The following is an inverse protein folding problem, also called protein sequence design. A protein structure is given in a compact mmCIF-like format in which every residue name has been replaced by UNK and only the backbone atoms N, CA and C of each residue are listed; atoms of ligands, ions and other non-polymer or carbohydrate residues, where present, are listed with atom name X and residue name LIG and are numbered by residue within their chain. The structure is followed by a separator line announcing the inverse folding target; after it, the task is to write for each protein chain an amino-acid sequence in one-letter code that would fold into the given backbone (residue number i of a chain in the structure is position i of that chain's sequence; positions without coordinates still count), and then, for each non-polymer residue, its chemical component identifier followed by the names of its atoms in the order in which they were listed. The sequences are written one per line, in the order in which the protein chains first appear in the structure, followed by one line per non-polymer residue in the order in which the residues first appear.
data_IF_223143306351
#
_entry.id   IF_223143306351
#
_cell.length_a   1.000
_cell.length_b   1.000
_cell.length_c   1.000
_cell.angle_alpha   90.00
_cell.angle_beta   90.00
_cell.angle_gamma   90.00
#
_symmetry.space_group_name_H-M   'P 1'
#
loop_
_entity.id
_entity.type
_entity.pdbx_description
1 polymer ?
#
# COMPACT_ATOMS: atom_id res chain seq x y z
N UNK A 1 -52.19 35.02 51.32
CA UNK A 1 -51.32 33.20 51.01
C UNK A 1 -51.95 33.34 49.79
N UNK A 2 -50.60 33.15 48.54
CA UNK A 2 -49.70 31.79 48.78
C UNK A 2 -48.57 32.70 47.57
N UNK A 3 -47.34 32.26 48.39
CA UNK A 3 -45.91 31.96 47.26
C UNK A 3 -46.28 31.78 46.37
N UNK A 4 -45.01 32.67 45.34
CA UNK A 4 -44.44 31.52 44.00
C UNK A 4 -43.55 32.60 43.13
N UNK A 5 -42.29 32.44 43.21
CA UNK A 5 -40.90 32.59 42.07
C UNK A 5 -41.41 33.45 41.21
N UNK A 6 -39.80 34.32 41.08
CA UNK A 6 -38.49 34.12 40.42
C UNK A 6 -38.73 33.93 39.10
N UNK A 7 -37.56 34.74 38.61
CA UNK A 7 -37.03 34.99 37.17
C UNK A 7 -37.55 35.04 35.57
N UNK A 8 -37.31 35.33 34.52
CA UNK A 8 -36.88 35.73 33.52
C UNK A 8 -36.61 37.47 32.61
N UNK A 9 -36.03 37.65 31.97
CA UNK A 9 -35.26 36.82 31.32
C UNK A 9 -33.77 38.08 31.34
N UNK A 10 -32.68 38.19 31.40
CA UNK A 10 -31.61 38.86 30.96
C UNK A 10 -31.04 37.72 30.40
N UNK A 11 -31.11 37.88 28.70
CA UNK A 11 -30.12 36.90 27.63
C UNK A 11 -30.41 37.30 26.54
N UNK A 12 -29.59 38.60 25.68
CA UNK A 12 -29.79 39.14 24.64
C UNK A 12 -28.56 39.50 24.09
N UNK A 13 -27.40 39.14 24.51
CA UNK A 13 -26.02 39.82 24.29
C UNK A 13 -25.08 38.62 23.50
N UNK A 14 -25.65 37.55 23.00
CA UNK A 14 -24.63 36.21 22.77
C UNK A 14 -24.91 35.50 21.28
N UNK A 15 -25.22 36.15 20.27
CA UNK A 15 -25.81 35.74 18.97
C UNK A 15 -25.27 35.85 17.79
N UNK A 16 -24.32 37.27 17.96
CA UNK A 16 -23.54 37.58 16.74
C UNK A 16 -22.73 37.19 15.81
N UNK A 17 -21.80 36.56 16.84
CA UNK A 17 -20.40 35.99 16.36
C UNK A 17 -20.59 34.74 15.88
N UNK A 18 -21.77 33.77 16.26
CA UNK A 18 -21.59 32.54 16.01
C UNK A 18 -21.90 32.44 14.57
N UNK A 19 -23.10 33.81 14.07
CA UNK A 19 -24.01 33.61 12.81
C UNK A 19 -22.65 33.86 11.67
N UNK A 20 -21.71 34.69 11.82
CA UNK A 20 -20.92 35.22 11.38
C UNK A 20 -19.85 34.32 10.72
N UNK A 21 -19.53 33.59 12.01
CA UNK A 21 -18.38 32.38 11.95
C UNK A 21 -19.37 31.49 10.81
N UNK A 22 -20.31 30.95 11.18
CA UNK A 22 -20.84 29.59 10.03
C UNK A 22 -21.05 30.29 8.57
N UNK A 23 -21.27 31.77 8.45
CA UNK A 23 -21.39 32.37 6.72
C UNK A 23 -19.99 32.11 6.55
N UNK A 24 -18.95 32.40 7.25
CA UNK A 24 -17.37 32.70 6.55
C UNK A 24 -17.34 30.90 6.65
N UNK A 25 -17.45 29.90 7.25
CA UNK A 25 -17.10 28.60 7.31
C UNK A 25 -17.28 27.88 5.96
N UNK A 26 -18.89 28.48 5.12
CA UNK A 26 -19.42 27.85 3.76
C UNK A 26 -19.01 28.84 2.62
N UNK A 27 -18.05 30.10 3.45
CA UNK A 27 -17.60 30.77 2.00
C UNK A 27 -16.00 30.47 1.62
N UNK A 28 -15.53 30.04 2.65
CA UNK A 28 -14.19 29.25 2.76
C UNK A 28 -14.57 27.49 2.30
N UNK A 29 -15.75 27.06 2.68
CA UNK A 29 -15.96 25.70 2.33
C UNK A 29 -15.81 25.80 0.48
N UNK A 30 -16.76 26.74 0.54
CA UNK A 30 -17.19 26.81 -1.30
C UNK A 30 -15.66 27.30 -2.23
N UNK A 31 -15.20 28.19 -1.69
CA UNK A 31 -13.56 28.27 -1.88
C UNK A 31 -13.01 26.76 -2.21
N UNK A 32 -12.57 26.29 -1.62
CA UNK A 32 -11.79 24.60 -1.41
C UNK A 32 -12.53 23.91 -1.95
N UNK A 33 -13.66 24.21 -2.55
CA UNK A 33 -14.73 23.44 -3.51
C UNK A 33 -14.35 23.60 -4.65
N UNK A 34 -14.45 25.10 -5.13
CA UNK A 34 -14.07 25.53 -6.28
C UNK A 34 -12.71 25.23 -6.81
N UNK A 35 -11.67 24.90 -5.92
CA UNK A 35 -10.14 24.37 -6.00
C UNK A 35 -9.94 22.56 -6.28
N UNK A 36 -11.12 21.85 -6.18
CA UNK A 36 -11.24 20.18 -6.47
C UNK A 36 -11.42 19.72 -5.24
N UNK A 37 -11.28 20.37 -4.38
CA UNK A 37 -11.43 19.70 -2.72
C UNK A 37 -12.54 19.12 -2.69
N UNK A 38 -12.53 17.34 -2.66
CA UNK A 38 -13.79 16.66 -2.16
C UNK A 38 -14.96 16.91 -1.10
N UNK A 39 -15.90 17.62 -1.85
CA UNK A 39 -16.58 17.64 -0.66
C UNK A 39 -17.01 16.44 0.53
N UNK A 40 -16.75 15.55 0.98
CA UNK A 40 -16.67 14.62 2.18
C UNK A 40 -15.09 15.48 3.16
N UNK A 41 -14.28 15.96 2.37
CA UNK A 41 -12.94 16.10 3.31
C UNK A 41 -12.80 17.61 4.21
N UNK A 42 -13.49 18.27 3.03
CA UNK A 42 -14.07 19.96 3.43
C UNK A 42 -14.37 20.17 5.37
N UNK A 43 -15.51 19.44 5.24
CA UNK A 43 -15.77 18.99 6.96
C UNK A 43 -15.09 18.86 7.86
N UNK A 44 -14.02 17.80 7.54
CA UNK A 44 -12.98 17.01 9.09
C UNK A 44 -11.43 18.34 8.32
N UNK A 45 -11.52 18.63 7.51
CA UNK A 45 -10.48 19.90 7.06
C UNK A 45 -10.27 20.73 7.77
N UNK A 46 -11.65 21.51 8.10
CA UNK A 46 -12.19 22.54 8.41
C UNK A 46 -11.95 22.59 9.94
N UNK A 47 -12.52 21.47 10.51
CA UNK A 47 -12.58 20.98 11.97
C UNK A 47 -10.92 21.29 12.90
N UNK A 48 -10.20 20.38 11.83
CA UNK A 48 -8.60 20.59 12.37
C UNK A 48 -7.97 21.94 11.95
N UNK A 49 -8.38 22.71 11.65
CA UNK A 49 -7.94 24.37 11.30
C UNK A 49 -8.67 25.50 11.39
N UNK A 50 -8.78 25.34 13.35
CA UNK A 50 -9.59 27.17 13.08
C UNK A 50 -8.71 27.98 12.65
N UNK A 51 -7.16 28.19 12.94
CA UNK A 51 -6.71 29.20 12.14
C UNK A 51 -7.03 29.85 10.73
N UNK A 52 -7.49 28.95 9.84
CA UNK A 52 -8.00 28.98 8.60
C UNK A 52 -9.42 29.94 8.47
N UNK A 53 -10.72 30.21 9.39
CA UNK A 53 -11.32 30.70 9.37
C UNK A 53 -11.20 31.90 10.18
N UNK A 54 -10.06 32.13 10.46
CA UNK A 54 -9.42 33.64 11.34
C UNK A 54 -9.12 34.26 10.30
N UNK A 55 -8.34 33.68 8.71
CA UNK A 55 -7.63 34.28 8.18
C UNK A 55 -8.49 34.89 6.79
N UNK A 56 -8.52 35.95 6.65
CA UNK A 56 -9.40 36.91 5.24
C UNK A 56 -9.38 36.03 3.85
N UNK A 57 -10.39 35.85 3.24
CA UNK A 57 -11.02 35.59 2.12
C UNK A 57 -9.87 36.07 0.99
N UNK A 58 -9.80 37.00 0.76
CA UNK A 58 -9.07 36.93 -0.59
C UNK A 58 -7.19 36.28 -0.39
N UNK A 59 -7.10 36.96 0.51
CA UNK A 59 -5.66 36.23 1.24
C UNK A 59 -5.90 34.66 0.96
N UNK A 60 -6.32 33.86 1.32
CA UNK A 60 -6.59 33.04 1.07
C UNK A 60 -7.34 32.65 -0.36
N UNK A 61 -7.97 32.93 -0.96
CA UNK A 61 -7.81 32.88 -2.35
C UNK A 61 -6.59 33.32 -3.40
N UNK A 62 -5.86 34.47 -3.00
CA UNK A 62 -4.85 34.47 -3.82
C UNK A 62 -3.46 33.58 -3.19
N UNK A 63 -3.29 32.56 -2.21
CA UNK A 63 -2.17 31.76 -1.66
C UNK A 63 -3.21 30.28 -2.92
N UNK A 64 -4.32 30.19 -2.75
CA UNK A 64 -4.56 29.05 -3.32
C UNK A 64 -3.94 29.47 -4.77
N UNK A 65 -4.41 30.69 -5.30
CA UNK A 65 -4.22 31.01 -7.04
C UNK A 65 -2.65 30.44 -7.25
N UNK A 66 -1.42 31.09 -6.31
CA UNK A 66 -0.25 31.20 -6.20
C UNK A 66 0.22 29.16 -6.13
N UNK A 67 -0.88 28.75 -5.61
CA UNK A 67 0.02 27.30 -5.22
C UNK A 67 -0.76 26.63 -6.16
N UNK A 68 -1.69 27.01 -7.31
CA UNK A 68 -2.65 26.15 -8.24
C UNK A 68 -1.80 26.89 -9.45
N UNK A 69 -1.47 28.25 -9.57
CA UNK A 69 -0.19 28.54 -10.67
C UNK A 69 1.04 27.54 -11.07
N UNK A 70 1.31 26.99 -9.88
CA UNK A 70 2.66 26.24 -9.79
C UNK A 70 1.87 24.75 -10.45
N UNK A 71 2.96 24.45 -11.67
CA UNK A 71 2.66 23.17 -12.62
C UNK A 71 2.21 21.66 -11.59
N UNK A 72 1.85 21.78 -11.15
CA UNK A 72 1.48 20.33 -10.18
C UNK A 72 0.18 20.09 -10.14
N UNK A 73 -0.14 18.81 -10.34
CA UNK A 73 -1.61 18.25 -10.58
C UNK A 73 -2.18 18.73 -8.96
N UNK A 74 -4.17 18.95 -9.85
CA UNK A 74 -4.88 19.54 -8.85
C UNK A 74 -5.03 18.55 -7.09
N UNK A 75 -5.24 17.01 -7.51
CA UNK A 75 -4.73 16.26 -6.61
C UNK A 75 -3.48 15.71 -5.65
N UNK A 76 -2.50 16.34 -5.80
CA UNK A 76 -1.07 16.40 -5.20
C UNK A 76 -1.40 17.66 -4.46
N UNK A 77 -2.39 18.48 -4.77
CA UNK A 77 -1.95 19.99 -4.10
C UNK A 77 -3.03 19.99 -2.60
N UNK A 78 -4.16 18.94 -3.47
CA UNK A 78 -5.01 18.32 -2.31
C UNK A 78 -4.80 17.67 -1.22
N UNK A 79 -3.96 16.90 -1.64
CA UNK A 79 -3.38 15.48 -0.71
C UNK A 79 -2.36 16.22 0.49
N UNK A 80 -1.23 17.18 -0.13
CA UNK A 80 -0.52 17.75 0.17
C UNK A 80 -1.10 19.33 1.36
N UNK A 81 -1.93 19.73 0.89
CA UNK A 81 -3.08 20.93 1.81
C UNK A 81 -3.26 19.95 2.52
N UNK A 82 -4.33 18.67 2.31
CA UNK A 82 -5.09 17.64 3.66
C UNK A 82 -3.93 17.58 4.19
N UNK A 83 -2.61 16.87 4.05
CA UNK A 83 -1.88 16.49 5.18
C UNK A 83 -0.22 17.55 5.63
N UNK A 84 -0.55 18.97 5.53
CA UNK A 84 0.08 19.72 5.68
C UNK A 84 -0.44 21.72 5.22
N UNK A 85 -1.63 21.42 6.51
CA UNK A 85 -2.56 22.72 6.54
C UNK A 85 -1.68 24.08 6.63
N UNK A 86 -0.52 24.08 7.36
CA UNK A 86 0.32 25.25 7.60
C UNK A 86 0.91 26.12 6.29
N UNK A 87 0.39 25.54 4.92
CA UNK A 87 0.49 25.87 3.87
C UNK A 87 -0.06 27.18 3.24
N UNK A 88 -1.21 27.52 4.41
CA UNK A 88 -2.26 28.44 3.94
C UNK A 88 -2.07 29.35 4.97
N UNK A 89 -1.00 29.51 6.18
CA UNK A 89 -1.30 30.69 7.12
C UNK A 89 -0.43 31.23 6.61
N UNK A 90 -0.65 32.77 6.86
CA UNK A 90 -0.51 34.10 6.56
C UNK A 90 1.11 34.82 6.60
N UNK A 91 2.11 34.23 7.65
CA UNK A 91 3.37 33.99 7.65
C UNK A 91 4.01 33.31 5.91
N UNK A 92 3.41 32.04 5.35
CA UNK A 92 3.88 31.18 4.87
C UNK A 92 3.76 31.73 3.43
N UNK A 93 2.22 32.22 3.41
CA UNK A 93 2.41 33.17 2.14
C UNK A 93 3.30 34.19 1.45
N UNK A 94 3.53 34.88 2.85
CA UNK A 94 4.90 36.17 2.27
C UNK A 94 6.03 35.76 1.90
N UNK A 95 6.27 34.39 2.65
CA UNK A 95 7.71 33.71 2.71
C UNK A 95 7.43 33.19 1.23
N UNK A 96 6.59 32.12 0.46
CA UNK A 96 6.25 31.66 -0.51
C UNK A 96 6.19 32.86 -1.71
N UNK A 97 5.84 33.74 -2.05
CA UNK A 97 5.95 34.95 -2.53
C UNK A 97 7.17 35.75 -3.01
N UNK A 98 8.23 35.79 -1.50
CA UNK A 98 9.24 36.49 -2.11
C UNK A 98 10.36 35.36 -1.92
N UNK A 99 10.54 33.80 -1.65
CA UNK A 99 11.12 32.88 -2.01
C UNK A 99 10.73 31.98 -3.12
N UNK A 100 9.60 32.06 -3.73
CA UNK A 100 9.72 30.80 -4.59
C UNK A 100 10.30 31.35 -6.24
N UNK A 101 10.37 32.56 -6.27
CA UNK A 101 10.98 32.94 -7.70
C UNK A 101 12.59 32.57 -7.36
N UNK A 102 13.15 33.09 -6.41
CA UNK A 102 14.96 33.02 -6.33
C UNK A 102 14.99 31.65 -6.58
N UNK A 103 14.52 30.25 -5.61
CA UNK A 103 14.08 28.94 -5.87
C UNK A 103 13.99 28.43 -7.13
N UNK A 104 13.07 28.85 -8.21
CA UNK A 104 13.05 28.62 -9.38
C UNK A 104 14.03 29.07 -10.19
N UNK A 105 14.97 29.87 -9.85
CA UNK A 105 15.94 30.37 -10.45
C UNK A 105 17.30 29.57 -10.45
N UNK A 106 17.17 29.96 -8.72
CA UNK A 106 18.64 28.59 -8.89
C UNK A 106 18.87 26.98 -8.89
N UNK A 107 17.41 26.51 -8.94
CA UNK A 107 17.24 24.98 -9.13
C UNK A 107 16.49 25.18 -10.47
N UNK A 108 16.78 25.09 -11.41
CA UNK A 108 15.93 24.98 -12.73
C UNK A 108 15.28 23.90 -12.89
N UNK A 109 15.83 22.35 -12.44
CA UNK A 109 15.89 20.90 -12.57
C UNK A 109 15.38 20.49 -12.10
N UNK A 110 14.20 21.92 -10.49
CA UNK A 110 13.53 20.78 -9.26
C UNK A 110 12.02 20.91 -9.81
N UNK A 111 11.70 20.16 -9.42
CA UNK A 111 9.65 19.76 -9.73
C UNK A 111 8.80 21.05 -9.28
N UNK A 112 8.12 21.56 -9.11
CA UNK A 112 7.59 22.06 -8.33
C UNK A 112 7.20 21.98 -7.24
N UNK A 113 6.61 20.49 -6.98
CA UNK A 113 6.52 19.72 -6.21
C UNK A 113 7.82 19.38 -4.86
N UNK A 114 8.81 19.00 -5.32
CA UNK A 114 10.03 19.54 -4.40
C UNK A 114 10.50 20.90 -3.67
N UNK A 115 9.66 21.82 -4.84
CA UNK A 115 10.08 23.17 -4.18
C UNK A 115 9.14 23.43 -3.09
N UNK A 116 7.87 23.11 -2.90
CA UNK A 116 6.85 23.03 -2.29
C UNK A 116 7.19 21.90 -0.76
N UNK A 117 7.91 20.56 -1.35
CA UNK A 117 8.05 20.17 0.26
C UNK A 117 9.41 20.87 1.12
N UNK A 118 10.62 21.20 0.24
CA UNK A 118 11.35 22.21 0.40
C UNK A 118 10.99 23.47 1.74
N UNK A 119 10.02 23.99 1.33
CA UNK A 119 9.14 24.95 1.61
C UNK A 119 8.68 24.72 2.89
N UNK A 120 8.00 23.58 3.16
CA UNK A 120 7.09 22.88 4.10
C UNK A 120 8.23 21.80 4.99
N UNK A 121 8.99 21.94 4.80
CA UNK A 121 10.20 21.34 5.49
C UNK A 121 11.06 22.48 6.20
N UNK A 122 10.94 23.66 5.08
CA UNK A 122 11.83 25.11 5.84
C UNK A 122 11.07 25.24 7.08
N UNK A 123 9.88 25.20 7.15
CA UNK A 123 8.39 25.89 8.29
C UNK A 123 8.25 24.53 9.10
N UNK A 124 8.65 23.71 9.13
CA UNK A 124 8.08 22.30 10.20
C UNK A 124 9.66 22.43 10.88
N UNK A 125 10.83 22.57 10.70
CA UNK A 125 11.96 22.94 11.00
C UNK A 125 12.36 24.00 12.05
N UNK A 126 11.59 25.04 11.21
CA UNK A 126 11.88 26.72 11.61
C UNK A 126 13.17 27.12 10.98
N UNK A 127 13.52 26.88 10.10
CA UNK A 127 14.55 27.30 9.19
C UNK A 127 14.19 27.76 7.90
N UNK A 128 15.10 28.91 8.04
CA UNK A 128 15.54 30.08 6.90
C UNK A 128 15.96 29.33 5.19
N UNK A 129 14.61 29.10 4.68
CA UNK A 129 15.27 28.58 3.15
C UNK A 129 16.60 28.81 2.67
N UNK A 130 17.27 30.33 2.76
CA UNK A 130 18.68 30.42 2.56
C UNK A 130 19.30 29.76 3.18
N UNK A 131 19.69 29.24 4.23
CA UNK A 131 20.36 28.44 4.87
C UNK A 131 20.30 27.20 4.26
N UNK A 132 19.37 26.67 4.05
CA UNK A 132 19.19 24.88 2.88
C UNK A 132 20.14 25.19 2.07
N UNK A 133 20.35 26.62 1.44
CA UNK A 133 21.05 26.82 0.17
C UNK A 133 22.72 26.32 0.33
N UNK A 134 23.08 26.87 1.29
CA UNK A 134 24.78 26.19 1.66
C UNK A 134 24.62 24.81 1.74
N UNK A 135 23.88 24.09 2.75
CA UNK A 135 24.11 22.71 2.86
C UNK A 135 23.44 21.91 1.69
N UNK A 136 22.88 22.12 0.73
CA UNK A 136 22.67 21.81 -0.58
C UNK A 136 23.26 22.07 -1.22
N UNK A 137 24.04 23.19 -1.09
CA UNK A 137 25.32 22.94 -2.31
C UNK A 137 26.57 22.54 -1.55
N UNK A 138 26.24 21.98 -0.12
CA UNK A 138 27.44 21.38 -0.11
C UNK A 138 26.98 19.64 -0.42
N UNK A 139 25.98 19.35 -0.26
CA UNK A 139 25.45 17.90 -1.17
C UNK A 139 25.64 17.62 -2.41
N UNK A 140 25.98 18.79 -3.17
CA UNK A 140 26.69 18.79 -4.45
C UNK A 140 28.05 18.86 -4.43
N UNK A 141 28.68 19.65 -3.79
CA UNK A 141 30.24 19.70 -3.86
C UNK A 141 31.21 19.22 -3.02
N UNK A 142 30.36 18.80 -1.53
CA UNK A 142 31.41 17.85 -0.47
C UNK A 142 31.16 17.05 -0.79
N UNK A 143 29.79 15.92 -1.21
CA UNK A 143 29.56 14.76 -1.74
C UNK A 143 29.24 14.87 -2.86
N UNK A 144 29.29 15.26 -3.68
CA UNK A 144 29.16 15.41 -5.29
C UNK A 144 28.07 14.57 -5.58
N UNK A 145 26.93 14.74 -5.43
CA UNK A 145 25.64 14.05 -5.37
C UNK A 145 25.08 15.00 -6.70
N UNK A 146 24.26 13.93 -7.49
CA UNK A 146 23.83 14.37 -8.61
C UNK A 146 22.30 15.26 -8.81
N UNK A 147 22.29 16.24 -9.34
CA UNK A 147 21.25 16.81 -9.29
C UNK A 147 19.78 16.10 -8.55
N UNK A 148 19.75 14.97 -9.39
CA UNK A 148 18.76 14.12 -9.69
C UNK A 148 18.76 13.50 -8.20
N UNK A 149 19.36 13.66 -7.51
CA UNK A 149 19.58 12.71 -5.89
C UNK A 149 19.53 13.78 -5.01
N UNK A 150 19.55 14.59 -5.51
CA UNK A 150 19.75 16.07 -4.25
C UNK A 150 17.81 16.45 -4.20
N UNK A 151 17.36 16.08 -5.74
CA UNK A 151 15.85 16.03 -5.53
C UNK A 151 15.39 15.36 -5.24
N UNK A 152 15.69 13.58 -5.47
CA UNK A 152 14.62 12.63 -4.84
C UNK A 152 15.21 12.77 -3.03
N UNK A 153 16.04 13.38 -2.52
CA UNK A 153 16.28 13.35 -0.81
C UNK A 153 15.06 14.41 -0.41
N UNK A 154 15.31 15.39 -1.23
CA UNK A 154 14.37 17.24 -1.06
C UNK A 154 12.52 16.34 -1.64
N UNK A 155 12.34 14.86 -2.24
CA UNK A 155 11.11 14.68 -1.94
C UNK A 155 10.59 13.34 -1.00
N UNK A 156 11.81 12.46 -1.01
CA UNK A 156 11.64 11.70 0.13
C UNK A 156 12.03 11.08 1.05
N UNK A 157 12.76 12.67 1.96
CA UNK A 157 13.40 12.57 3.21
C UNK A 157 14.12 14.05 3.38
N UNK A 158 12.96 15.12 3.59
CA UNK A 158 13.67 16.53 3.49
C UNK A 158 14.10 17.03 4.58
N UNK A 159 14.18 16.03 5.71
CA UNK A 159 14.43 15.84 7.04
C UNK A 159 16.23 15.86 7.40
N UNK A 160 16.58 15.56 5.96
CA UNK A 160 18.15 15.59 5.49
C UNK A 160 18.62 16.36 6.03
N UNK A 161 18.07 17.83 6.31
CA UNK A 161 18.58 19.03 6.36
C UNK A 161 19.02 19.66 7.88
N UNK A 162 18.39 18.55 8.84
CA UNK A 162 19.09 18.78 10.08
C UNK A 162 20.23 17.77 10.46
N UNK A 163 20.08 16.39 9.88
CA UNK A 163 21.02 15.37 10.08
C UNK A 163 22.28 16.37 9.72
N UNK A 164 22.99 16.45 10.68
CA UNK A 164 24.54 16.52 10.69
C UNK A 164 25.18 16.49 9.56
N UNK A 165 26.21 16.87 8.91
CA UNK A 165 27.14 17.18 7.36
C UNK A 165 28.12 15.97 7.83
N UNK A 166 28.40 15.61 9.37
CA UNK A 166 29.47 14.38 9.85
C UNK A 166 28.92 13.25 9.85
N UNK A 167 27.61 13.55 9.89
CA UNK A 167 26.50 12.04 9.64
C UNK A 167 26.55 11.17 8.71
N UNK A 168 26.32 12.26 7.57
CA UNK A 168 25.85 12.17 6.29
C UNK A 168 27.77 11.37 5.38
N UNK A 169 28.72 12.45 6.06
CA UNK A 169 29.93 11.82 5.70
C UNK A 169 30.08 10.08 6.09
N UNK A 170 29.34 10.50 7.65
CA UNK A 170 30.18 8.93 8.03
C UNK A 170 29.22 7.56 7.54
N UNK A 171 28.03 8.07 6.97
CA UNK A 171 27.37 6.77 5.93
C UNK A 171 28.22 6.36 4.53
N UNK A 172 28.42 7.54 3.75
CA UNK A 172 28.62 7.60 2.91
C UNK A 172 30.59 6.67 3.40
N UNK A 173 30.97 7.30 3.54
CA UNK A 173 32.86 6.28 4.32
C UNK A 173 32.44 5.34 4.45
N UNK A 174 31.30 4.96 5.57
CA UNK A 174 31.06 3.27 6.10
C UNK A 174 30.86 2.54 4.34
N UNK A 175 29.86 3.17 3.80
CA UNK A 175 29.21 2.70 2.49
C UNK A 175 30.36 1.92 1.59
N UNK A 176 31.04 3.29 1.22
CA UNK A 176 32.54 3.19 0.46
C UNK A 176 33.55 2.12 0.99
N UNK A 177 33.81 2.24 2.28
CA UNK A 177 34.80 1.15 3.08
C UNK A 177 34.09 -0.40 2.99
N UNK A 178 32.60 -0.20 2.69
CA UNK A 178 32.02 -1.62 2.52
C UNK A 178 32.45 -2.32 0.63
N UNK A 179 33.23 -1.31 -0.08
CA UNK A 179 32.94 -1.35 -1.53
C UNK A 179 32.14 -1.20 -1.88
N UNK A 180 31.67 -0.10 -1.74
CA UNK A 180 30.34 0.29 -2.90
C UNK A 180 30.71 1.07 -3.63
N UNK A 181 30.71 1.86 -5.03
CA UNK A 181 31.48 2.59 -5.83
C UNK A 181 30.41 3.99 -5.59
N UNK A 182 30.85 5.06 -5.65
CA UNK A 182 30.67 6.11 -5.94
C UNK A 182 29.30 6.53 -6.17
N UNK A 183 29.31 6.03 -7.71
CA UNK A 183 28.15 5.96 -8.79
C UNK A 183 27.30 5.46 -7.85
N UNK A 184 27.15 4.07 -7.33
CA UNK A 184 25.82 3.56 -6.76
C UNK A 184 25.37 4.03 -5.56
N UNK A 185 26.26 4.46 -4.71
CA UNK A 185 25.73 5.54 -3.33
C UNK A 185 24.98 6.53 -4.04
N UNK A 186 25.58 7.21 -4.82
CA UNK A 186 24.61 8.38 -5.24
C UNK A 186 22.80 7.40 -6.21
N UNK A 187 23.01 6.30 -6.60
CA UNK A 187 21.59 5.55 -6.44
C UNK A 187 21.04 4.94 -5.57
N UNK A 188 22.31 5.02 -5.02
CA UNK A 188 21.40 3.95 -3.42
C UNK A 188 20.49 5.21 -2.11
N UNK A 189 20.97 6.62 -2.61
CA UNK A 189 20.55 7.51 -2.12
C UNK A 189 19.47 8.17 -2.69
N UNK A 190 19.40 8.06 -3.62
CA UNK A 190 18.47 8.26 -5.08
C UNK A 190 17.16 7.33 -4.56
N UNK A 191 16.94 6.32 -4.33
CA UNK A 191 16.46 5.11 -3.75
C UNK A 191 15.98 5.32 -2.80
N UNK A 192 16.33 5.39 -1.39
CA UNK A 192 16.49 5.51 -0.21
C UNK A 192 17.02 6.75 0.52
N UNK A 193 16.46 8.16 0.14
CA UNK A 193 17.51 8.85 0.99
C UNK A 193 17.35 8.80 2.43
N UNK A 194 16.21 8.35 2.87
CA UNK A 194 16.43 8.01 4.36
C UNK A 194 17.84 7.10 4.94
N UNK A 195 18.51 6.68 3.86
CA UNK A 195 19.40 6.25 4.44
C UNK A 195 20.35 7.01 5.19
N UNK A 196 20.47 8.33 4.83
CA UNK A 196 21.80 9.19 5.40
C UNK A 196 21.45 9.68 6.82
N UNK A 197 19.96 9.43 7.38
CA UNK A 197 19.87 9.73 8.70
C UNK A 197 20.23 8.43 9.60
N UNK A 198 20.74 7.50 8.72
CA UNK A 198 20.76 5.93 9.46
C UNK A 198 22.21 6.28 10.40
N UNK A 199 22.36 6.04 11.84
CA UNK A 199 23.36 6.00 12.27
C UNK A 199 23.94 4.86 12.02
N UNK A 200 25.39 5.16 11.50
CA UNK A 200 26.38 3.79 11.42
C UNK A 200 26.89 2.67 12.65
N UNK A 201 27.05 3.41 13.37
CA UNK A 201 27.54 2.67 14.69
C UNK A 201 26.43 1.99 15.13
N UNK A 202 25.14 3.08 15.35
CA UNK A 202 24.19 2.41 16.22
C UNK A 202 23.23 1.74 15.35
N UNK A 203 22.96 1.40 14.06
CA UNK A 203 22.13 0.43 13.08
C UNK A 203 23.05 0.12 12.15
N UNK A 204 23.68 0.70 11.15
CA UNK A 204 24.43 0.16 9.88
C UNK A 204 25.49 -1.28 10.37
N UNK A 205 26.00 -0.43 11.33
CA UNK A 205 27.35 -2.07 11.71
C UNK A 205 26.47 -2.73 12.44
N UNK A 206 26.01 -2.91 13.26
CA UNK A 206 24.80 -4.07 13.72
C UNK A 206 24.13 -4.61 13.01
N UNK A 207 23.57 -4.14 11.86
CA UNK A 207 22.80 -4.87 10.43
C UNK A 207 23.38 -5.75 9.89
N UNK A 208 24.88 -5.25 9.41
CA UNK A 208 25.94 -6.10 8.59
C UNK A 208 26.71 -6.96 9.54
N UNK A 209 26.49 -6.97 10.76
CA UNK A 209 27.12 -7.97 11.89
C UNK A 209 26.01 -8.93 11.61
N UNK A 210 24.88 -8.69 11.68
CA UNK A 210 23.99 -9.92 11.49
C UNK A 210 23.66 -10.46 10.70
N UNK A 211 23.89 -9.55 9.28
CA UNK A 211 23.85 -10.53 8.00
C UNK A 211 24.84 -11.26 7.87
N UNK A 212 25.96 -11.04 8.54
CA UNK A 212 27.71 -11.76 8.22
C UNK A 212 27.17 -13.24 9.41
N UNK A 213 26.76 -12.95 10.21
CA UNK A 213 26.43 -14.03 11.20
C UNK A 213 25.31 -14.92 10.82
N UNK A 214 24.58 -14.37 9.85
CA UNK A 214 23.58 -15.45 9.13
C UNK A 214 23.71 -16.25 7.89
N UNK A 215 25.43 -15.85 7.99
CA UNK A 215 26.56 -16.63 6.71
C UNK A 215 26.04 -15.71 5.32
N UNK A 216 25.42 -14.57 5.17
CA UNK A 216 25.85 -14.31 3.81
C UNK A 216 26.79 -13.31 3.47
N UNK A 217 26.88 -13.16 2.24
CA UNK A 217 28.31 -13.02 1.53
C UNK A 217 28.57 -11.48 1.42
N UNK A 218 29.48 -11.02 1.53
CA UNK A 218 29.96 -9.40 1.04
C UNK A 218 29.33 -8.93 0.02
N UNK A 219 29.57 -9.85 -1.11
CA UNK A 219 28.98 -9.78 -2.28
C UNK A 219 27.22 -9.87 -2.58
N UNK A 220 26.75 -10.55 -2.20
CA UNK A 220 24.93 -10.78 -2.07
C UNK A 220 24.34 -9.59 -1.20
N UNK A 221 25.34 -9.06 -0.22
CA UNK A 221 24.86 -8.21 0.13
C UNK A 221 24.92 -6.79 -0.29
N UNK A 222 25.78 -6.70 -1.00
CA UNK A 222 26.43 -5.60 -2.05
C UNK A 222 25.56 -5.67 -3.15
N UNK A 223 25.52 -6.86 -3.70
CA UNK A 223 24.35 -7.05 -4.95
C UNK A 223 23.16 -7.08 -4.80
N UNK A 224 22.52 -6.88 -3.02
CA UNK A 224 20.90 -6.71 -2.88
C UNK A 224 20.80 -4.86 -2.30
N UNK A 225 21.62 -4.19 -1.65
CA UNK A 225 21.52 -3.13 -1.48
C UNK A 225 21.64 -1.96 -2.96
N UNK A 226 22.87 -2.67 -3.80
CA UNK A 226 22.38 -2.14 -5.56
C UNK A 226 21.01 -2.48 -6.02
N UNK A 227 20.74 -3.67 -5.66
CA UNK A 227 19.08 -3.74 -6.33
C UNK A 227 17.90 -2.62 -5.64
N UNK A 228 17.83 -3.11 -4.04
CA UNK A 228 16.89 -2.46 -3.38
C UNK A 228 17.57 -1.90 -1.85
N UNK A 229 17.69 -0.84 -2.06
CA UNK A 229 18.68 0.06 -1.15
C UNK A 229 17.77 -0.02 0.39
N UNK A 230 16.15 -0.45 0.37
CA UNK A 230 15.46 -0.12 1.73
C UNK A 230 15.80 -1.65 2.04
N UNK A 231 16.68 -2.59 2.01
CA UNK A 231 16.93 -3.60 2.71
C UNK A 231 17.81 -2.83 3.84
N UNK A 232 18.71 -1.23 3.75
CA UNK A 232 19.18 -0.84 4.89
C UNK A 232 18.08 -0.53 6.00
N UNK A 233 17.18 -0.33 5.50
CA UNK A 233 16.24 0.29 6.71
C UNK A 233 15.39 -1.24 7.48
N UNK A 234 15.88 -2.28 7.53
CA UNK A 234 15.59 -3.35 8.20
C UNK A 234 15.89 -2.83 9.66
N UNK A 235 14.96 -3.58 10.74
CA UNK A 235 14.98 -3.50 11.89
C UNK A 235 16.15 -4.97 12.65
N UNK A 236 17.16 -4.84 13.35
CA UNK A 236 18.39 -5.60 13.86
C UNK A 236 17.12 -6.56 13.85
N UNK A 237 17.44 -7.79 13.98
CA UNK A 237 16.39 -8.97 14.27
C UNK A 237 15.56 -9.84 13.48
N UNK A 238 14.98 -8.59 11.99
CA UNK A 238 14.00 -8.72 11.47
C UNK A 238 14.20 -9.73 10.60
N UNK A 239 16.05 -9.40 9.78
CA UNK A 239 16.36 -10.95 9.11
C UNK A 239 16.41 -12.05 9.36
N UNK A 240 16.78 -12.18 10.65
CA UNK A 240 16.94 -13.40 11.51
C UNK A 240 15.32 -14.17 11.45
N UNK A 241 14.15 -13.22 11.70
CA UNK A 241 12.85 -13.37 11.61
C UNK A 241 12.00 -13.69 10.61
N UNK A 242 12.65 -13.26 9.54
CA UNK A 242 12.24 -13.53 7.69
C UNK A 242 13.12 -14.87 7.33
N UNK A 243 14.24 -15.08 8.07
CA UNK A 243 14.52 -16.52 7.82
C UNK A 243 14.21 -17.64 8.23
N UNK A 244 13.80 -17.61 9.07
CA UNK A 244 13.42 -18.30 10.48
C UNK A 244 11.86 -19.03 9.66
N UNK A 245 11.11 -17.68 9.55
CA UNK A 245 9.77 -17.81 8.53
C UNK A 245 10.22 -18.79 7.53
N UNK A 246 11.11 -18.41 5.98
CA UNK A 246 11.22 -19.06 5.07
C UNK A 246 11.45 -20.90 5.70
N UNK A 247 12.41 -20.51 6.04
CA UNK A 247 12.59 -22.29 6.65
C UNK A 247 11.31 -23.13 7.37
N UNK A 248 10.67 -22.09 7.85
CA UNK A 248 9.19 -23.03 8.62
C UNK A 248 8.32 -22.72 8.22
N UNK A 249 8.39 -22.48 6.71
CA UNK A 249 6.95 -22.26 5.32
C UNK A 249 6.48 -23.63 5.47
N UNK A 250 5.00 -24.04 5.45
CA UNK A 250 4.27 -25.19 5.03
C UNK A 250 4.02 -25.22 3.82
N UNK A 251 4.64 -25.27 2.75
CA UNK A 251 4.16 -25.39 1.24
C UNK A 251 4.68 -26.58 0.81
N UNK A 252 4.45 -26.55 -0.61
CA UNK A 252 5.08 -27.65 -1.31
C UNK A 252 6.51 -27.14 -2.06
N UNK A 253 6.97 -27.99 -2.58
CA UNK A 253 8.54 -27.54 -2.45
C UNK A 253 9.03 -26.56 -3.72
N UNK A 254 8.18 -26.52 -5.13
CA UNK A 254 7.70 -25.79 -6.38
C UNK A 254 7.31 -24.20 -5.39
N UNK A 255 7.06 -24.06 -4.30
CA UNK A 255 6.45 -22.89 -3.95
C UNK A 255 7.97 -21.96 -3.68
N UNK A 256 8.84 -23.02 -2.66
CA UNK A 256 9.77 -22.69 -1.94
C UNK A 256 10.93 -22.12 -2.65
N UNK A 257 11.11 -23.62 -3.60
CA UNK A 257 11.76 -22.77 -5.01
C UNK A 257 11.20 -21.39 -5.32
N UNK A 258 10.24 -21.23 -5.64
CA UNK A 258 9.60 -19.79 -6.49
C UNK A 258 10.27 -18.81 -5.45
N UNK A 259 10.23 -18.91 -4.58
CA UNK A 259 10.79 -17.65 -2.71
C UNK A 259 12.08 -17.47 -2.88
N UNK A 260 12.78 -18.88 -3.26
CA UNK A 260 14.05 -18.94 -2.77
C UNK A 260 15.17 -18.37 -4.20
N UNK A 261 14.12 -19.01 -4.82
CA UNK A 261 14.82 -18.88 -6.39
C UNK A 261 15.72 -17.17 -6.81
N UNK A 262 14.74 -16.01 -6.09
CA UNK A 262 15.72 -14.81 -6.17
C UNK A 262 16.94 -15.04 -5.33
N UNK A 263 17.21 -15.53 -4.89
CA UNK A 263 18.52 -15.50 -3.66
C UNK A 263 17.57 -15.36 -1.91
N UNK A 264 17.91 -15.94 -1.04
CA UNK A 264 17.77 -16.08 0.15
C UNK A 264 17.23 -14.82 1.37
N UNK A 265 18.60 -13.79 0.97
CA UNK A 265 18.58 -12.53 1.37
C UNK A 265 17.28 -11.49 0.98
N UNK A 266 17.01 -12.13 -0.66
CA UNK A 266 16.04 -11.27 -1.40
C UNK A 266 14.58 -11.94 -0.76
N UNK A 267 14.44 -13.01 -0.56
CA UNK A 267 12.98 -14.00 -0.31
C UNK A 267 12.73 -12.92 1.28
N UNK A 268 13.89 -12.99 1.99
CA UNK A 268 13.29 -12.42 3.68
C UNK A 268 13.17 -10.99 3.93
N UNK A 269 13.82 -10.03 2.60
CA UNK A 269 13.41 -8.67 2.11
C UNK A 269 12.01 -8.76 1.69
N UNK A 270 11.63 -9.75 0.50
CA UNK A 270 10.71 -9.70 0.14
C UNK A 270 9.26 -9.66 1.34
N UNK A 271 9.51 -11.05 2.38
CA UNK A 271 8.72 -11.30 3.13
C UNK A 271 8.76 -10.17 4.26
N UNK A 272 8.94 -9.05 4.19
CA UNK A 272 9.51 -8.09 5.23
C UNK A 272 8.21 -6.99 4.05
N UNK A 273 8.39 -6.82 3.06
CA UNK A 273 7.36 -6.02 2.16
C UNK A 273 6.36 -6.41 2.56
N UNK A 274 5.58 -7.32 2.68
CA UNK A 274 4.46 -8.04 2.80
C UNK A 274 3.78 -8.17 4.30
N UNK A 275 4.58 -7.86 5.26
CA UNK A 275 4.34 -7.95 6.48
C UNK A 275 4.29 -6.09 6.96
N UNK A 276 4.75 -5.32 6.37
CA UNK A 276 5.05 -3.93 6.53
C UNK A 276 4.11 -3.52 6.02
N UNK A 277 3.22 -4.01 4.44
CA UNK A 277 1.90 -3.95 3.61
C UNK A 277 0.98 -4.18 4.62
N UNK A 278 1.12 -5.56 5.06
CA UNK A 278 -0.78 -6.08 5.45
C UNK A 278 -0.42 -5.11 7.39
N UNK A 279 0.64 -4.94 7.08
CA UNK A 279 0.29 -4.17 8.85
C UNK A 279 -0.48 -2.65 8.53
N UNK A 280 -0.17 -1.92 7.77
CA UNK A 280 0.17 -0.41 6.97
C UNK A 280 -1.96 -0.99 6.81
N UNK A 281 -2.60 -1.84 6.39
CA UNK A 281 -4.02 -2.09 6.19
C UNK A 281 -4.42 -2.27 7.69
N UNK A 282 -3.73 -2.35 8.69
CA UNK A 282 -4.26 -2.84 9.95
C UNK A 282 -4.15 -4.38 10.65
N UNK A 283 -3.36 -5.02 10.24
CA UNK A 283 -3.41 -6.36 10.54
C UNK A 283 -1.99 -6.33 11.92
N UNK A 284 -2.42 -7.20 12.92
CA UNK A 284 -1.32 -7.25 13.56
C UNK A 284 -0.02 -8.02 12.88
N UNK A 285 0.81 -7.70 13.37
CA UNK A 285 2.58 -7.88 12.96
C UNK A 285 2.72 -9.59 12.98
N UNK A 286 1.86 -9.99 14.02
CA UNK A 286 1.86 -11.54 14.42
C UNK A 286 0.87 -12.10 13.36
N UNK A 287 -0.62 -11.51 13.50
CA UNK A 287 -1.29 -12.07 12.09
C UNK A 287 -0.90 -11.76 11.03
N UNK A 288 0.17 -10.88 10.44
CA UNK A 288 0.55 -10.57 8.89
C UNK A 288 1.65 -11.79 8.37
N UNK A 289 2.53 -12.45 9.81
CA UNK A 289 3.32 -13.34 9.83
C UNK A 289 2.25 -14.96 9.70
N UNK A 290 1.39 -14.64 10.52
CA UNK A 290 0.93 -16.28 10.46
C UNK A 290 0.04 -15.91 9.03
N UNK A 291 -0.77 -15.17 8.35
CA UNK A 291 -0.94 -15.12 6.62
C UNK A 291 0.06 -15.70 5.62
N UNK A 292 1.00 -15.00 5.90
CA UNK A 292 2.12 -15.25 4.87
C UNK A 292 2.60 -16.93 4.97
N UNK A 293 2.56 -17.55 6.79
CA UNK A 293 2.85 -18.45 6.68
C UNK A 293 2.07 -19.64 6.08
N UNK A 294 0.99 -19.50 6.26
CA UNK A 294 -0.08 -20.37 5.57
C UNK A 294 -0.52 -19.67 3.84
N UNK A 295 0.05 -18.73 3.35
CA UNK A 295 0.39 -18.89 2.18
C UNK A 295 0.92 -17.99 1.38
N UNK A 296 2.30 -18.66 1.46
CA UNK A 296 3.92 -17.93 1.33
C UNK A 296 3.46 -17.78 -0.33
N UNK A 297 2.56 -18.16 -1.27
CA UNK A 297 2.48 -17.42 -2.68
C UNK A 297 2.49 -16.24 -2.83
N UNK A 298 1.71 -15.72 -1.36
CA UNK A 298 2.21 -13.53 -1.26
C UNK A 298 3.18 -12.95 -1.51
N UNK A 299 4.19 -13.88 -0.97
CA UNK A 299 5.77 -13.58 -1.31
C UNK A 299 6.56 -13.29 -2.67
N UNK A 300 5.42 -14.44 -3.67
CA UNK A 300 6.15 -14.35 -4.93
C UNK A 300 4.76 -13.47 -5.94
N UNK A 301 4.03 -12.44 -5.05
CA UNK A 301 3.00 -11.27 -6.03
C UNK A 301 4.03 -10.10 -5.73
N UNK A 302 3.90 -8.78 -6.57
CA UNK A 302 4.58 -7.80 -6.46
C UNK A 302 3.79 -7.22 -5.41
N UNK A 303 3.87 -6.01 -4.39
CA UNK A 303 3.36 -5.41 -3.39
C UNK A 303 2.41 -5.04 -3.58
N UNK A 304 2.19 -4.05 -4.63
CA UNK A 304 0.89 -3.43 -5.74
C UNK A 304 -0.38 -4.95 -6.16
N UNK A 305 0.42 -5.97 -6.51
CA UNK A 305 -1.02 -6.85 -6.32
C UNK A 305 -1.78 -7.17 -5.22
N UNK A 306 -0.99 -7.54 -3.90
CA UNK A 306 -1.80 -7.74 -2.12
C UNK A 306 -2.08 -6.43 -2.51
N UNK A 307 -1.84 -4.83 -2.69
CA UNK A 307 -2.83 -4.05 -1.95
C UNK A 307 -4.05 -3.90 -2.76
N UNK A 308 -3.90 -3.96 -4.12
CA UNK A 308 -5.34 -4.33 -5.21
C UNK A 308 -5.92 -5.25 -4.61
N UNK A 309 -5.31 -6.17 -3.82
CA UNK A 309 -6.48 -7.64 -3.13
C UNK A 309 -6.98 -7.06 -1.51
N UNK A 310 -6.09 -6.58 -0.67
CA UNK A 310 -7.04 -6.09 0.50
C UNK A 310 -7.61 -4.87 0.36
N UNK A 311 -7.16 -4.36 -0.54
CA UNK A 311 -8.21 -2.52 -0.65
C UNK A 311 -9.40 -3.34 -1.32
N UNK A 312 -9.57 -4.16 -2.66
CA UNK A 312 -10.98 -4.03 -2.67
C UNK A 312 -11.57 -5.09 -1.98
N UNK A 313 -11.09 -5.80 -0.68
CA UNK A 313 -11.49 -6.59 0.17
C UNK A 313 -12.13 -5.61 1.41
N UNK A 314 -11.26 -4.71 1.80
CA UNK A 314 -12.12 -3.51 2.70
C UNK A 314 -13.27 -2.43 2.17
N UNK A 315 -12.73 -1.99 1.13
CA UNK A 315 -13.38 -0.97 0.31
C UNK A 315 -15.02 -1.39 -0.55
N UNK A 316 -14.71 -2.67 -1.29
CA UNK A 316 -15.52 -3.03 -2.53
C UNK A 316 -16.60 -4.42 -1.27
N UNK A 317 -15.34 -5.11 -1.08
CA UNK A 317 -16.10 -6.07 -0.33
C UNK A 317 -16.98 -5.47 1.16
N UNK A 318 -16.25 -4.14 1.98
CA UNK A 318 -17.03 -4.19 3.51
C UNK A 318 -16.67 -4.80 4.26
N UNK A 319 -15.45 -5.90 3.81
CA UNK A 319 -14.75 -7.25 5.09
C UNK A 319 -13.82 -6.33 6.02
N UNK A 320 -13.61 -6.95 7.26
CA UNK A 320 -12.04 -6.77 7.72
C UNK A 320 -10.85 -6.98 7.39
N UNK A 321 -10.30 -6.45 7.57
CA UNK A 321 -8.69 -6.89 7.03
C UNK A 321 -8.99 -8.26 7.98
N UNK A 322 -8.58 -8.57 9.36
CA UNK A 322 -8.83 -9.27 10.01
C UNK A 322 -9.03 -10.58 9.44
N UNK A 323 -10.10 -10.58 9.11
CA UNK A 323 -10.59 -12.18 7.57
C UNK A 323 -9.17 -12.62 6.82
N UNK A 324 -8.50 -12.14 6.73
CA UNK A 324 -7.70 -12.60 6.14
C UNK A 324 -6.58 -13.69 6.86
N UNK A 325 -6.42 -13.37 8.01
CA UNK A 325 -5.99 -14.63 9.37
C UNK A 325 -6.34 -15.79 9.36
N UNK A 326 -8.05 -15.64 9.02
CA UNK A 326 -8.48 -16.72 9.28
C UNK A 326 -8.38 -17.50 7.57
N UNK A 327 -8.82 -16.68 6.58
CA UNK A 327 -8.50 -17.34 5.12
C UNK A 327 -7.28 -17.02 4.09
N UNK A 328 -6.51 -16.77 4.75
CA UNK A 328 -5.17 -16.49 3.59
C UNK A 328 -5.04 -16.76 2.31
N UNK A 329 -5.69 -17.92 2.17
CA UNK A 329 -5.98 -17.89 0.66
C UNK A 329 -6.53 -16.90 -0.57
N UNK A 330 -7.24 -16.35 0.16
CA UNK A 330 -7.71 -14.77 -0.62
C UNK A 330 -6.49 -13.93 -1.03
N UNK A 331 -5.26 -14.64 -0.79
CA UNK A 331 -4.39 -13.45 -0.91
C UNK A 331 -3.44 -14.43 -2.72
N UNK A 332 -3.57 -15.37 -2.42
CA UNK A 332 -3.02 -16.82 -3.06
C UNK A 332 -3.72 -16.96 -4.37
N UNK A 333 -4.97 -16.64 -4.48
CA UNK A 333 -6.01 -16.45 -5.75
C UNK A 333 -5.71 -15.27 -7.09
N UNK A 334 -6.31 -15.42 -7.71
CA UNK A 334 -5.72 -14.59 -8.93
C UNK A 334 -7.02 -13.42 -8.98
N UNK A 335 -6.53 -12.46 -9.19
CA UNK A 335 -7.59 -11.28 -8.86
C UNK A 335 -8.68 -10.76 -9.53
N UNK A 336 -8.03 -10.71 -10.76
CA UNK A 336 -9.57 -10.66 -12.31
C UNK A 336 -10.78 -12.12 -11.74
N UNK A 337 -9.58 -12.90 -12.41
CA UNK A 337 -10.19 -14.07 -12.81
C UNK A 337 -11.22 -15.14 -11.54
N UNK A 338 -11.05 -14.21 -10.38
CA UNK A 338 -11.32 -15.26 -9.33
C UNK A 338 -12.11 -14.78 -8.14
N UNK A 339 -11.50 -13.25 -7.61
CA UNK A 339 -12.05 -12.39 -6.66
C UNK A 339 -12.94 -11.51 -7.62
N UNK A 340 -12.47 -10.96 -8.59
CA UNK A 340 -13.36 -9.86 -9.20
C UNK A 340 -14.59 -10.47 -9.83
N UNK A 341 -14.66 -11.46 -10.59
CA UNK A 341 -15.59 -12.56 -11.32
C UNK A 341 -16.28 -13.00 -10.60
N UNK A 342 -15.63 -13.92 -9.38
CA UNK A 342 -16.99 -14.28 -8.14
C UNK A 342 -17.98 -13.30 -7.50
N UNK A 343 -17.05 -12.49 -7.53
CA UNK A 343 -17.92 -11.19 -6.59
C UNK A 343 -18.82 -10.71 -7.33
N UNK A 344 -18.40 -10.17 -8.35
CA UNK A 344 -19.36 -9.24 -9.50
C UNK A 344 -20.74 -10.37 -9.55
N UNK A 345 -20.57 -11.76 -9.58
CA UNK A 345 -21.48 -12.49 -9.37
C UNK A 345 -22.59 -12.62 -8.20
N UNK A 346 -21.78 -12.37 -7.02
CA UNK A 346 -22.20 -11.89 -5.59
C UNK A 346 -23.31 -10.77 -5.64
N UNK A 347 -22.68 -9.80 -5.73
CA UNK A 347 -23.30 -8.52 -6.03
C UNK A 347 -24.75 -8.55 -6.90
N UNK A 348 -24.94 -9.48 -8.07
CA UNK A 348 -25.83 -9.02 -8.30
C UNK A 348 -26.72 -10.33 -8.15
N UNK A 349 -26.66 -10.97 -7.29
CA UNK A 349 -27.41 -11.80 -6.70
C UNK A 349 -27.65 -11.33 -5.51
N UNK A 350 -26.99 -10.56 -5.04
CA UNK A 350 -27.63 -9.88 -3.35
C UNK A 350 -28.72 -9.08 -4.15
N UNK A 351 -28.40 -8.37 -5.03
CA UNK A 351 -29.58 -7.09 -5.20
C UNK A 351 -30.53 -7.91 -5.70
N UNK A 352 -30.82 -9.16 -5.97
CA UNK A 352 -31.90 -9.58 -6.33
C UNK A 352 -32.37 -10.35 -5.12
N UNK A 353 -31.80 -10.20 -4.09
CA UNK A 353 -32.36 -10.79 -2.55
C UNK A 353 -31.98 -12.39 -2.64
N UNK A 354 -31.82 -12.92 -4.29
CA UNK A 354 -31.56 -14.70 -4.08
C UNK A 354 -30.46 -15.23 -3.33
N UNK A 355 -29.55 -14.57 -2.63
CA UNK A 355 -28.64 -15.17 -1.48
C UNK A 355 -29.38 -14.48 0.00
N UNK A 356 -29.96 -15.33 0.84
CA UNK A 356 -30.13 -14.74 2.31
C UNK A 356 -29.43 -14.98 3.17
N UNK A 357 -27.69 -15.39 2.68
CA UNK A 357 -26.76 -15.74 3.99
C UNK A 357 -25.72 -14.91 3.82
N UNK A 358 -24.85 -14.52 5.04
CA UNK A 358 -23.84 -13.41 4.81
C UNK A 358 -22.65 -14.73 3.89
N UNK A 359 -22.17 -13.68 2.73
CA UNK A 359 -21.52 -14.31 1.92
C UNK A 359 -20.21 -13.75 1.90
N UNK A 360 -19.09 -15.19 3.06
CA UNK A 360 -18.20 -14.69 3.38
C UNK A 360 -16.61 -15.32 2.56
N UNK A 361 -15.59 -14.91 3.08
CA UNK A 361 -13.97 -14.98 1.96
C UNK A 361 -14.01 -16.45 1.56
N UNK A 362 -14.73 -17.25 2.80
CA UNK A 362 -14.48 -19.00 2.48
C UNK A 362 -15.06 -19.07 1.03
N UNK A 363 -16.41 -18.77 0.98
CA UNK A 363 -17.34 -19.32 0.27
C UNK A 363 -16.80 -18.36 -1.39
N UNK A 364 -16.36 -17.65 -1.58
CA UNK A 364 -15.43 -17.06 -2.54
C UNK A 364 -13.99 -18.18 -3.12
N UNK A 365 -13.52 -17.88 -2.15
CA UNK A 365 -12.24 -18.70 -2.52
C UNK A 365 -11.92 -20.30 -2.56
N UNK A 366 -13.05 -20.98 -1.61
CA UNK A 366 -12.77 -22.25 -1.34
C UNK A 366 -13.49 -23.13 -2.43
N UNK A 367 -14.78 -22.49 -3.23
CA UNK A 367 -15.53 -23.73 -4.26
C UNK A 367 -14.22 -23.62 -5.77
N UNK A 368 -13.84 -25.03 -6.14
CA UNK A 368 -13.29 -24.62 -7.59
C UNK A 368 -14.47 -24.27 -8.45
N UNK A 369 -13.51 -24.06 -10.07
CA UNK A 369 -14.73 -22.99 -10.95
C UNK A 369 -15.95 -23.66 -11.08
N UNK A 370 -15.94 -25.06 -10.98
CA UNK A 370 -17.19 -25.69 -11.58
C UNK A 370 -18.13 -25.83 -10.77
N UNK A 371 -17.54 -25.94 -9.42
CA UNK A 371 -18.46 -26.08 -8.14
C UNK A 371 -19.18 -24.28 -8.16
N UNK A 372 -17.95 -23.53 -8.22
CA UNK A 372 -18.88 -21.94 -8.02
C UNK A 372 -19.92 -21.45 -9.05
N UNK A 373 -19.46 -22.40 -10.26
CA UNK A 373 -20.53 -22.07 -11.64
C UNK A 373 -21.98 -22.78 -11.19
N UNK A 374 -21.55 -23.90 -10.91
CA UNK A 374 -23.30 -24.48 -10.73
C UNK A 374 -23.98 -24.56 -9.88
N UNK A 375 -22.88 -24.01 -8.89
CA UNK A 375 -24.09 -23.21 -7.15
C UNK A 375 -24.68 -21.89 -7.71
N UNK A 376 -23.82 -20.90 -8.19
CA UNK A 376 -24.33 -19.31 -8.57
C UNK A 376 -24.17 -18.78 -9.91
N UNK A 377 -24.04 -19.40 -10.91
CA UNK A 377 -23.93 -18.97 -11.86
C UNK A 377 -25.23 -19.87 -12.95
N UNK A 378 -24.98 -20.88 -12.99
CA UNK A 378 -25.56 -21.88 -14.18
C UNK A 378 -27.34 -21.79 -13.70
N UNK A 379 -27.52 -21.60 -11.96
CA UNK A 379 -28.77 -21.17 -11.76
C UNK A 379 -29.84 -19.83 -12.18
N UNK A 380 -28.78 -18.91 -12.60
CA UNK A 380 -29.14 -17.42 -13.12
C UNK A 380 -28.52 -17.32 -14.42
N UNK A 381 -29.00 -17.62 -15.20
CA UNK A 381 -28.46 -17.05 -16.51
C UNK A 381 -28.32 -15.50 -17.28
N UNK A 382 -28.15 -14.51 -16.23
CA UNK A 382 -28.24 -13.43 -16.40
C UNK A 382 -26.61 -13.18 -15.51
N UNK A 383 -25.71 -14.12 -14.56
CA UNK A 383 -24.81 -14.50 -14.12
C UNK A 383 -23.33 -14.99 -15.33
N UNK A 384 -24.36 -15.73 -16.30
CA UNK A 384 -23.21 -16.17 -17.04
C UNK A 384 -22.71 -14.94 -17.95
N UNK A 385 -23.56 -13.99 -18.52
CA UNK A 385 -22.94 -12.84 -18.86
C UNK A 385 -21.82 -12.16 -18.22
N UNK A 386 -21.93 -12.40 -16.77
CA UNK A 386 -21.06 -11.44 -15.70
C UNK A 386 -19.93 -12.30 -16.04
N UNK A 387 -19.83 -13.63 -15.72
CA UNK A 387 -18.91 -14.64 -15.15
C UNK A 387 -17.90 -14.94 -16.67
N UNK A 388 -18.72 -15.26 -17.82
CA UNK A 388 -18.10 -15.47 -18.79
C UNK A 388 -17.52 -14.12 -19.62
N UNK A 389 -17.32 -13.06 -19.20
CA UNK A 389 -16.42 -11.61 -19.41
C UNK A 389 -15.06 -11.77 -18.67
N UNK A 390 -14.97 -12.52 -17.65
CA UNK A 390 -13.77 -13.02 -16.79
C UNK A 390 -12.81 -14.48 -17.52
N UNK A 391 -13.67 -15.08 -18.10
CA UNK A 391 -13.43 -16.80 -18.83
C UNK A 391 -12.82 -16.41 -19.86
N UNK A 392 -12.10 -15.37 -20.53
CA UNK A 392 -11.47 -15.05 -21.48
C UNK A 392 -12.23 -15.79 -23.16
N UNK A 393 -12.25 -14.63 -24.19
CA UNK A 393 -12.93 -14.99 -25.54
C UNK A 393 -12.57 -16.70 -25.64
N UNK A 394 -13.72 -17.21 -25.89
CA UNK A 394 -13.64 -18.95 -26.48
C UNK A 394 -12.58 -19.97 -26.22
N UNK A 395 -12.50 -20.25 -24.48
CA UNK A 395 -11.70 -21.11 -24.36
C UNK A 395 -12.73 -22.07 -24.51
N UNK A 396 -12.77 -22.79 -25.57
CA UNK A 396 -12.73 -24.04 -26.12
C UNK A 396 -12.05 -24.93 -25.32
N UNK A 397 -12.77 -25.54 -24.41
CA UNK A 397 -12.82 -26.60 -23.37
C UNK A 397 -11.93 -27.62 -24.36
N UNK A 398 -10.49 -27.81 -25.03
CA UNK A 398 -10.29 -28.84 -25.57
C UNK A 398 -9.95 -30.01 -24.11
N UNK A 399 -11.06 -30.77 -23.96
CA UNK A 399 -11.00 -31.53 -22.97
C UNK A 399 -9.85 -32.62 -24.01
N UNK A 400 -8.84 -32.84 -23.05
CA UNK A 400 -7.86 -33.93 -23.35
C UNK A 400 -8.18 -35.86 -23.89
N UNK A 401 -9.19 -35.48 -23.61
CA UNK A 401 -10.14 -36.66 -24.31
C UNK A 401 -11.35 -35.94 -24.65
N UNK A 402 -11.58 -36.73 -26.36
CA UNK A 402 -12.74 -36.01 -26.86
C UNK A 402 -13.87 -37.06 -26.33
N UNK A 403 -14.80 -36.32 -26.13
CA UNK A 403 -16.67 -36.59 -25.25
C UNK A 403 -17.00 -37.67 -26.29
N UNK A 404 -17.03 -38.84 -25.65
CA UNK A 404 -17.26 -40.26 -26.53
C UNK A 404 -16.51 -41.38 -26.03
N UNK A 405 -15.30 -40.96 -25.82
CA UNK A 405 -14.53 -42.52 -25.78
C UNK A 405 -15.22 -42.78 -24.98
N UNK A 406 -15.87 -42.71 -23.89
CA UNK A 406 -16.28 -44.33 -23.21
C UNK A 406 -17.43 -44.66 -23.40
N UNK A 407 -17.74 -44.39 -25.25
CA UNK A 407 -19.28 -44.74 -25.91
C UNK A 407 -18.42 -45.83 -26.36
N UNK A 408 -16.73 -45.58 -26.89
CA UNK A 408 -16.02 -46.61 -27.90
C UNK A 408 -15.86 -47.88 -26.75
N UNK A 409 -15.37 -47.53 -25.64
CA UNK A 409 -15.02 -48.85 -24.72
C UNK A 409 -16.44 -49.56 -24.44
N UNK A 410 -17.55 -50.05 -24.83
CA UNK A 410 -18.58 -51.27 -24.55
C UNK A 410 -17.33 -51.98 -24.11
N UNK A 411 -17.38 -52.44 -22.95
CA UNK A 411 -17.01 -53.84 -22.47
C UNK A 411 -17.49 -54.99 -23.24
N UNK A 412 -17.06 -55.92 -23.85
CA UNK A 412 -17.42 -57.05 -24.55
C UNK A 412 -18.29 -57.56 -23.33
N UNK A 413 -19.55 -57.93 -24.23
CA UNK A 413 -20.04 -58.74 -23.35
C UNK A 413 -19.94 -59.83 -23.67
N UNK A 414 -19.18 -60.37 -22.15
CA UNK A 414 -18.72 -62.24 -21.96
C UNK A 414 -20.80 -62.20 -21.88
N UNK A 415 -20.64 -63.45 -22.67
CA UNK A 415 -21.56 -64.64 -22.46
C UNK A 415 -21.34 -65.41 -21.62
N UNK A 416 -22.54 -64.38 -20.52
CA UNK A 416 -22.21 -65.86 -19.01
C UNK A 416 -22.55 -66.66 -19.30
N UNK A 417 -21.47 -67.68 -18.98
CA UNK A 417 -21.79 -69.29 -18.79
C UNK A 417 -22.24 -69.32 -17.10
N UNK A 418 -23.45 -70.32 -17.29
CA UNK A 418 -23.56 -71.24 -15.85
C UNK A 418 -22.63 -71.37 -14.90
N UNK A 419 -21.27 -71.50 -15.09
CA UNK A 419 -19.94 -71.16 -14.12
C UNK A 419 -20.33 -69.80 -13.48
N UNK A 420 -20.13 -68.99 -14.58
CA UNK A 420 -19.70 -67.81 -13.90
C UNK A 420 -20.82 -67.09 -12.95
N UNK A 421 -22.48 -67.87 -13.57
CA UNK A 421 -23.67 -67.65 -11.95
C UNK A 421 -23.39 -68.26 -11.13
N UNK A 422 -23.08 -69.24 -11.25
CA UNK A 422 -22.84 -70.19 -9.70
C UNK A 422 -21.31 -69.38 -8.64
N UNK A 423 -20.36 -68.97 -9.81
CA UNK A 423 -19.17 -68.30 -9.07
C UNK A 423 -19.76 -67.28 -7.80
N UNK A 424 -20.57 -66.43 -8.29
CA UNK A 424 -20.81 -65.00 -8.14
C UNK A 424 -22.24 -65.75 -7.08
N UNK A 425 -22.69 -66.45 -6.71
CA UNK A 425 -23.60 -66.66 -6.14
C UNK A 425 -23.02 -67.39 -4.84
N UNK A 426 -22.07 -68.12 -5.12
CA UNK A 426 -21.04 -68.56 -3.86
C UNK A 426 -20.25 -67.47 -2.79
N UNK A 427 -20.22 -66.47 -4.07
CA UNK A 427 -19.00 -65.39 -3.43
C UNK A 427 -20.24 -64.35 -2.41
N UNK A 428 -21.52 -64.58 -2.87
CA UNK A 428 -22.70 -63.76 -2.11
C UNK A 428 -23.11 -64.51 -1.10
N UNK A 429 -23.09 -65.81 -1.09
CA UNK A 429 -23.25 -66.82 -0.02
C UNK A 429 -21.80 -66.38 1.02
N UNK A 430 -21.07 -66.09 0.68
CA UNK A 430 -20.25 -66.03 1.59
C UNK A 430 -19.85 -65.14 2.70
N UNK A 431 -20.82 -63.92 1.88
CA UNK A 431 -20.80 -62.62 2.59
C UNK A 431 -22.28 -62.77 3.28
N UNK A 432 -22.85 -63.46 3.72
CA UNK A 432 -23.92 -63.61 4.68
C UNK A 432 -23.57 -64.25 5.50
#
# INVERSE_FOLDING_TARGET
MTLGAKYANARFLGSTSAFSQYRKKIAVANLFQKYGFPSSLIPSFLSRNPSLLQAPLPQLHHSLTTLFSLRIPQNDIVSLLTTNPSLLHHSFYHTLQSRLPHLQTRFPTLSPSTLLNLLLSSTKLHLDPLQLSPKLNALKTDFAFSDATVASILEGFPDVVVTGENEIASVIDFLSGFGIPRDEIDLVVRSFPRVLALGVEQRLMPLFREIKELGFSNREMRSEISRDPRILGMEIGELTRCLRLIESLKCRESIKERVIGSGLMRACFEVKLRVDCLCGYGLTRRDALKVIWKEPRVICYEVGDVERKVEFLVQRMKCSVECLAEVPKYLGVNFEKQIVARYSVVECLRGKGAIGFEFGLKDLVMPSRLRFYNLYVKPYPECEKIYGRFSGCGVQVKTKHPAGLWKLFKPQKFAERDEDVESVRSFMESLV
#
